data_IF_210508669971
#
_entry.id   IF_210508669971
#
_cell.length_a   1.000
_cell.length_b   1.000
_cell.length_c   1.000
_cell.angle_alpha   90.00
_cell.angle_beta   90.00
_cell.angle_gamma   90.00
#
_symmetry.space_group_name_H-M   'P 1'
#
loop_
_entity.id
_entity.type
_entity.pdbx_description
1 polymer ?
#
# COMPACT_ATOMS: atom_id res chain seq x y z
N UNK A 1 -26.57 0.23 44.23
CA UNK A 1 -27.19 1.45 43.87
C UNK A 1 -25.57 2.15 42.57
N UNK A 2 -25.68 1.85 41.57
CA UNK A 2 -24.34 2.48 40.59
C UNK A 2 -25.16 3.50 39.90
N UNK A 3 -24.31 4.55 40.62
CA UNK A 3 -24.31 5.86 40.15
C UNK A 3 -24.14 6.03 38.32
N UNK A 4 -25.43 7.00 37.85
CA UNK A 4 -25.03 6.55 36.22
C UNK A 4 -24.58 8.28 36.62
N UNK A 5 -22.97 8.28 36.52
CA UNK A 5 -22.14 9.50 35.77
C UNK A 5 -21.95 9.58 34.57
N UNK A 6 -22.44 10.42 33.96
CA UNK A 6 -22.38 10.81 32.25
C UNK A 6 -21.12 11.21 32.24
N UNK A 7 -20.45 10.71 31.31
CA UNK A 7 -18.99 10.98 30.94
C UNK A 7 -19.16 12.71 30.29
N UNK A 8 -18.17 13.45 30.40
CA UNK A 8 -18.53 14.78 29.91
C UNK A 8 -18.10 15.12 28.75
N UNK A 9 -18.75 15.55 28.14
CA UNK A 9 -18.11 15.69 26.36
C UNK A 9 -16.68 15.52 26.17
N UNK A 10 -15.85 16.49 26.83
CA UNK A 10 -14.53 16.39 26.79
C UNK A 10 -14.46 15.04 27.24
N UNK A 11 -14.59 14.33 27.93
CA UNK A 11 -13.80 12.84 28.17
C UNK A 11 -14.41 11.71 27.17
N UNK A 12 -15.67 12.29 26.49
CA UNK A 12 -15.74 11.30 25.18
C UNK A 12 -15.18 11.12 24.25
N UNK A 13 -14.57 12.72 23.97
CA UNK A 13 -13.60 13.54 22.71
C UNK A 13 -12.11 12.36 22.97
N UNK A 14 -11.82 12.74 24.09
CA UNK A 14 -10.43 12.14 24.55
C UNK A 14 -10.60 10.51 24.48
N UNK A 15 -11.54 10.11 24.84
CA UNK A 15 -11.69 8.33 24.72
C UNK A 15 -11.91 7.61 23.23
N UNK A 16 -12.65 8.42 22.80
CA UNK A 16 -12.62 8.43 20.96
C UNK A 16 -11.35 8.42 20.43
N UNK A 17 -10.75 9.62 20.36
CA UNK A 17 -9.68 9.85 19.84
C UNK A 17 -8.37 8.11 20.69
N UNK A 18 -8.52 8.20 21.10
CA UNK A 18 -7.68 7.06 22.02
C UNK A 18 -7.75 5.97 21.73
N UNK A 19 -8.88 5.38 22.02
CA UNK A 19 -9.54 4.08 20.39
C UNK A 19 -9.53 4.43 19.15
N UNK A 20 -9.17 5.30 18.34
CA UNK A 20 -9.06 5.77 17.17
C UNK A 20 -7.09 5.26 16.70
N UNK A 21 -6.44 5.93 18.15
CA UNK A 21 -4.80 5.39 17.20
C UNK A 21 -4.29 4.30 17.74
N UNK A 22 -5.58 3.62 19.29
CA UNK A 22 -5.38 1.63 19.23
C UNK A 22 -5.41 1.11 17.99
N UNK A 23 -6.64 1.39 17.12
CA UNK A 23 -7.10 1.15 16.15
C UNK A 23 -5.96 1.04 14.71
N UNK A 24 -5.59 2.33 15.09
CA UNK A 24 -4.85 2.49 13.57
C UNK A 24 -3.21 1.64 14.63
N UNK A 25 -2.76 1.99 15.28
CA UNK A 25 -1.55 1.08 15.46
C UNK A 25 -1.86 -0.41 15.50
N UNK A 26 -3.01 -1.27 15.36
CA UNK A 26 -3.15 -2.44 15.35
C UNK A 26 -3.25 -2.64 13.45
N UNK A 27 -3.47 -1.86 12.97
CA UNK A 27 -3.64 -2.03 11.52
C UNK A 27 -2.04 -1.48 10.47
N UNK A 28 -1.47 -0.38 11.25
CA UNK A 28 -0.06 -0.34 11.13
C UNK A 28 0.93 -1.46 10.81
N UNK A 29 0.84 -2.12 12.90
CA UNK A 29 1.65 -3.19 13.01
C UNK A 29 1.48 -3.94 12.28
N UNK A 30 0.06 -4.74 11.71
CA UNK A 30 -0.11 -5.65 10.88
C UNK A 30 0.21 -5.25 9.13
N UNK A 31 0.90 -4.20 8.73
CA UNK A 31 1.24 -3.93 7.39
C UNK A 31 2.65 -3.96 7.60
N UNK A 32 3.50 -3.33 8.21
CA UNK A 32 4.62 -3.04 8.54
C UNK A 32 5.59 -4.33 9.03
N UNK A 33 4.46 -5.67 9.77
CA UNK A 33 5.50 -6.69 9.90
C UNK A 33 4.95 -7.62 8.65
N UNK A 34 4.52 -6.84 7.38
CA UNK A 34 3.75 -7.83 5.74
C UNK A 34 5.49 -7.24 5.37
N UNK A 35 5.61 -5.87 5.36
CA UNK A 35 7.25 -5.23 4.42
C UNK A 35 8.18 -5.55 5.78
N UNK A 36 8.04 -6.28 6.96
CA UNK A 36 9.25 -7.02 7.48
C UNK A 36 9.64 -8.27 6.21
N UNK A 37 8.26 -9.19 6.83
CA UNK A 37 8.59 -10.41 5.95
C UNK A 37 9.09 -10.32 4.64
N UNK A 38 8.82 -9.23 4.01
CA UNK A 38 9.25 -9.43 2.53
C UNK A 38 10.26 -9.15 2.36
N UNK A 39 11.08 -8.10 3.44
CA UNK A 39 12.41 -7.99 3.69
C UNK A 39 13.10 -8.85 3.76
N UNK A 40 12.78 -9.68 4.67
CA UNK A 40 13.78 -10.88 5.25
C UNK A 40 13.69 -12.09 4.41
N UNK A 41 12.55 -12.33 3.77
CA UNK A 41 12.18 -13.46 2.21
C UNK A 41 13.13 -12.95 1.15
N UNK A 42 13.41 -11.76 1.17
CA UNK A 42 14.14 -10.95 -0.26
C UNK A 42 12.92 -10.92 -1.22
N UNK A 43 12.20 -11.11 -1.15
CA UNK A 43 10.53 -10.50 -2.24
C UNK A 43 10.13 -9.28 -2.41
N UNK A 44 10.51 -9.06 -3.51
CA UNK A 44 9.73 -7.70 -4.23
C UNK A 44 8.81 -7.59 -3.44
N UNK A 45 8.36 -6.12 -2.95
CA UNK A 45 7.08 -5.63 -2.19
C UNK A 45 5.85 -5.58 -3.38
N UNK A 46 6.74 -4.97 -4.56
CA UNK A 46 5.80 -4.38 -6.27
C UNK A 46 6.15 -5.35 -6.80
N UNK A 47 4.83 -5.23 -7.18
CA UNK A 47 3.94 -6.15 -8.60
C UNK A 47 4.51 -4.81 -10.01
N UNK A 48 3.59 -5.44 -10.78
CA UNK A 48 3.96 -4.57 -12.11
C UNK A 48 3.30 -3.41 -11.97
N UNK A 49 1.46 -3.65 -11.60
CA UNK A 49 0.67 -2.34 -11.06
C UNK A 49 0.46 -3.03 -9.61
N UNK A 50 0.53 -1.58 -8.86
CA UNK A 50 0.28 -1.85 -7.85
C UNK A 50 -0.81 -0.77 -7.04
N UNK A 51 -1.78 0.33 -8.17
CA UNK A 51 -2.14 0.66 -8.05
C UNK A 51 -3.63 -0.04 -8.40
N UNK A 52 -4.70 0.96 -7.29
CA UNK A 52 -6.09 0.54 -7.80
C UNK A 52 -6.79 -0.05 -5.87
N UNK A 53 -7.88 -0.53 -6.11
CA UNK A 53 -8.87 -1.05 -4.92
C UNK A 53 -7.90 -2.43 -4.04
N UNK A 54 -7.46 -2.59 -3.19
CA UNK A 54 -7.49 -3.81 -2.22
C UNK A 54 -8.66 -4.97 -2.03
N UNK A 55 -8.84 -5.85 -2.98
CA UNK A 55 -10.29 -6.66 -3.11
C UNK A 55 -9.52 -7.73 -2.01
N UNK A 56 -10.37 -9.01 -1.30
CA UNK A 56 -10.26 -9.60 -0.87
C UNK A 56 -10.29 -11.06 -1.24
N UNK A 57 -10.55 -10.96 -2.67
CA UNK A 57 -10.71 -11.62 -3.84
C UNK A 57 -9.18 -11.84 -4.38
N UNK A 58 -8.90 -12.73 -5.42
CA UNK A 58 -7.49 -13.21 -5.81
C UNK A 58 -7.76 -12.65 -7.34
N UNK A 59 -7.10 -11.58 -7.78
CA UNK A 59 -6.66 -10.81 -8.88
C UNK A 59 -6.26 -12.10 -9.86
N UNK A 60 -6.99 -11.65 -11.33
CA UNK A 60 -7.11 -12.69 -12.50
C UNK A 60 -5.42 -12.80 -13.38
N UNK A 61 -4.78 -11.23 -12.88
CA UNK A 61 -3.58 -11.17 -12.83
C UNK A 61 -2.37 -10.87 -11.97
N UNK A 62 -1.56 -11.52 -11.62
CA UNK A 62 -0.30 -10.86 -10.55
C UNK A 62 -0.35 -9.20 -9.90
N UNK A 63 -0.79 -8.72 -9.32
CA UNK A 63 -0.66 -7.35 -8.17
C UNK A 63 0.46 -7.45 -7.12
N UNK A 64 1.23 -8.73 -7.16
CA UNK A 64 2.98 -7.86 -6.35
C UNK A 64 2.54 -8.88 -4.58
N UNK A 65 3.22 -9.21 -4.71
CA UNK A 65 3.50 -9.93 -3.51
C UNK A 65 2.91 -9.81 -2.13
N UNK A 66 2.93 -7.92 -2.07
CA UNK A 66 2.82 -7.25 -0.74
C UNK A 66 1.06 -7.63 -0.81
N UNK A 67 0.41 -7.09 -1.45
CA UNK A 67 -0.94 -7.05 -1.96
C UNK A 67 -1.35 -8.74 -1.66
N UNK A 68 -1.06 -9.92 -2.13
CA UNK A 68 -0.66 -10.77 -1.86
C UNK A 68 -1.46 -11.41 -0.41
N UNK A 69 0.00 -11.09 0.30
CA UNK A 69 0.22 -11.16 1.85
C UNK A 69 -0.77 -10.39 2.75
N UNK A 70 -1.28 -9.01 2.13
CA UNK A 70 -2.26 -8.46 3.28
C UNK A 70 -3.91 -9.46 2.73
N UNK A 71 -4.04 -10.11 1.51
CA UNK A 71 -5.22 -10.62 1.20
C UNK A 71 -5.08 -11.76 1.89
N UNK A 72 -3.91 -12.77 2.11
CA UNK A 72 -3.99 -13.89 3.01
C UNK A 72 -4.36 -13.37 4.72
N UNK A 73 -3.70 -12.49 5.14
CA UNK A 73 -3.83 -11.82 6.65
C UNK A 73 -5.26 -11.44 6.70
N UNK A 74 -6.19 -10.87 5.82
CA UNK A 74 -7.34 -10.42 5.94
C UNK A 74 -7.53 -11.98 5.98
N UNK A 75 -7.72 -13.48 5.51
CA UNK A 75 -8.16 -14.30 5.37
C UNK A 75 -7.99 -15.19 6.43
N UNK A 76 -6.84 -15.04 7.19
CA UNK A 76 -6.73 -15.60 8.18
C UNK A 76 -7.04 -14.86 9.54
N UNK A 77 -7.50 -13.88 9.68
CA UNK A 77 -8.18 -13.23 11.03
C UNK A 77 -8.33 -11.63 11.00
N UNK A 78 -7.30 -11.78 10.01
CA UNK A 78 -6.84 -9.62 10.25
C UNK A 78 -8.01 -9.09 10.12
N UNK A 79 -9.10 -9.22 11.09
CA UNK A 79 -10.35 -8.71 10.67
C UNK A 79 -10.52 -7.32 10.51
N UNK A 80 -9.01 -6.51 11.69
CA UNK A 80 -9.24 -4.64 11.62
C UNK A 80 -8.75 -4.55 10.02
N UNK A 81 -7.64 -5.04 9.56
CA UNK A 81 -7.17 -5.20 8.74
C UNK A 81 -8.44 -5.07 7.59
N UNK A 82 -9.05 -6.05 7.44
CA UNK A 82 -10.28 -6.87 6.38
C UNK A 82 -11.55 -5.29 6.44
N UNK A 83 -12.16 -5.03 7.73
CA UNK A 83 -12.84 -4.03 7.74
C UNK A 83 -12.45 -2.77 7.82
N UNK A 84 -11.50 -2.81 7.55
CA UNK A 84 -10.46 -0.99 7.20
C UNK A 84 -10.92 -1.31 5.58
N UNK A 85 -10.17 -1.67 5.12
CA UNK A 85 -10.04 -2.22 3.53
C UNK A 85 -11.49 -2.41 2.74
N UNK A 86 -12.37 -3.17 3.28
CA UNK A 86 -13.64 -3.29 3.06
C UNK A 86 -14.71 -1.76 3.25
N UNK A 87 -14.18 -0.79 4.25
CA UNK A 87 -15.30 0.28 4.87
C UNK A 87 -15.05 1.66 4.05
N UNK A 88 -13.09 1.40 3.44
CA UNK A 88 -12.44 2.50 2.41
C UNK A 88 -14.06 3.08 1.05
N UNK A 89 -14.20 4.13 1.16
CA UNK A 89 -14.61 4.29 0.00
C UNK A 89 -13.64 4.10 -1.29
N UNK A 90 -14.02 4.11 -2.47
CA UNK A 90 -13.16 4.12 -3.44
C UNK A 90 -12.07 5.18 -4.05
N UNK A 91 -12.40 5.81 -3.14
CA UNK A 91 -11.37 7.10 -3.22
C UNK A 91 -10.90 7.73 -1.86
N UNK A 92 -11.34 6.49 -0.59
CA UNK A 92 -10.40 6.67 0.46
C UNK A 92 -9.00 5.88 0.14
N UNK A 93 -7.44 6.88 -0.17
CA UNK A 93 -6.59 6.65 -0.32
C UNK A 93 -6.14 5.30 1.06
N UNK A 94 -6.39 4.47 1.11
CA UNK A 94 -5.69 3.45 1.74
C UNK A 94 -4.29 2.48 0.74
N UNK A 95 -4.93 3.18 -0.54
CA UNK A 95 -3.60 2.60 -1.55
C UNK A 95 -2.47 3.89 -1.02
N UNK A 96 -1.48 3.38 -0.49
CA UNK A 96 -0.60 3.88 -0.77
C UNK A 96 0.11 4.41 -2.29
N UNK A 97 -0.66 5.92 -2.71
CA UNK A 97 -0.15 6.80 -3.62
C UNK A 97 1.07 7.18 -3.46
N UNK A 98 2.14 6.83 -4.30
CA UNK A 98 3.26 7.91 -4.59
C UNK A 98 3.51 7.37 -5.98
N UNK A 99 3.02 8.70 -7.06
CA UNK A 99 3.61 9.16 -7.54
C UNK A 99 5.27 9.37 -8.03
N UNK A 100 6.00 9.26 -6.99
CA UNK A 100 7.11 9.71 -6.52
C UNK A 100 8.34 8.73 -7.45
N UNK A 101 7.56 7.62 -7.50
CA UNK A 101 8.58 6.36 -7.89
C UNK A 101 8.89 6.11 -9.37
N UNK A 102 8.47 7.28 -10.31
CA UNK A 102 8.87 7.50 -11.49
C UNK A 102 10.07 8.70 -11.82
N UNK A 103 10.94 9.07 -10.49
CA UNK A 103 11.59 9.54 -10.75
C UNK A 103 12.98 8.85 -10.24
N UNK A 104 12.74 8.06 -9.31
CA UNK A 104 13.54 7.69 -8.89
C UNK A 104 14.63 6.73 -9.36
N UNK A 105 13.74 5.81 -10.38
CA UNK A 105 14.43 4.43 -10.66
C UNK A 105 15.38 5.09 -12.05
N UNK A 106 15.26 6.24 -12.47
CA UNK A 106 16.41 7.29 -13.78
C UNK A 106 17.71 7.59 -12.85
N UNK A 107 18.12 7.36 -11.54
CA UNK A 107 19.21 7.93 -11.23
C UNK A 107 20.31 6.73 -10.84
N UNK A 108 19.30 5.57 -10.88
CA UNK A 108 20.60 4.13 -10.64
C UNK A 108 21.27 3.52 -12.05
N UNK A 109 21.37 4.26 -12.67
CA UNK A 109 22.66 4.19 -13.65
C UNK A 109 23.80 4.62 -13.54
N UNK A 110 25.25 4.02 -12.76
CA UNK A 110 26.02 4.57 -12.78
C UNK A 110 26.52 4.71 -14.53
N UNK A 111 27.40 5.85 -14.59
CA UNK A 111 27.65 6.49 -15.92
C UNK A 111 29.37 5.19 -15.59
N UNK A 112 29.17 4.66 -17.08
CA UNK A 112 29.85 3.59 -17.39
C UNK A 112 29.71 2.40 -18.53
N UNK A 113 30.54 2.70 -19.40
CA UNK A 113 31.60 2.33 -20.08
C UNK A 113 30.57 1.52 -21.80
N UNK A 114 30.47 1.98 -22.76
CA UNK A 114 30.85 1.22 -23.80
C UNK A 114 29.96 1.40 -25.00
N UNK A 115 30.61 2.54 -26.09
CA UNK A 115 30.19 2.55 -27.23
C UNK A 115 29.14 2.25 -28.18
N UNK A 116 29.15 2.92 -29.16
CA UNK A 116 28.28 3.00 -30.76
C UNK A 116 27.11 2.89 -30.53
N UNK A 117 26.44 3.96 -31.59
CA UNK A 117 25.71 3.90 -32.35
C UNK A 117 24.40 4.38 -32.54
N UNK A 118 24.61 6.28 -32.28
CA UNK A 118 23.51 7.11 -32.59
C UNK A 118 23.33 6.79 -34.36
N UNK A 119 22.39 6.24 -34.83
CA UNK A 119 22.02 6.48 -36.36
C UNK A 119 21.10 6.87 -36.29
N UNK A 120 21.01 8.43 -35.96
CA UNK A 120 19.97 9.33 -37.11
C UNK A 120 19.32 8.62 -38.61
N UNK A 121 18.14 8.24 -38.93
CA UNK A 121 17.87 7.68 -40.19
C UNK A 121 16.50 8.85 -40.59
N UNK A 122 16.43 10.08 -40.85
CA UNK A 122 15.74 10.81 -42.06
C UNK A 122 14.85 9.25 -42.69
N UNK A 123 13.59 9.05 -43.30
CA UNK A 123 13.07 8.53 -44.58
C UNK A 123 12.30 9.60 -44.64
N UNK A 124 11.77 10.19 -45.72
CA UNK A 124 11.59 10.74 -46.09
C UNK A 124 9.87 10.98 -47.04
N UNK A 125 9.00 11.35 -47.50
CA UNK A 125 7.64 10.72 -47.93
C UNK A 125 7.51 10.17 -49.34
N UNK A 126 6.47 10.06 -50.14
CA UNK A 126 6.28 10.07 -50.84
C UNK A 126 5.98 8.38 -51.74
N UNK A 127 4.99 7.29 -52.49
CA UNK A 127 4.54 7.59 -53.55
C UNK A 127 3.31 7.41 -53.32
#
# INVERSE_FOLDING_TARGET
>A
MKALEGETVAQQINSSARQQRQMNRKKLGSIIETVIFCGRQGMPLWGHRDAGPLTLEDPIKNDGNFRALLRFKMRCGDDRLKEDVLAAPGNATSGYVSECALAAADTCTSPGNSSRGRTFFLHSSTT
#
